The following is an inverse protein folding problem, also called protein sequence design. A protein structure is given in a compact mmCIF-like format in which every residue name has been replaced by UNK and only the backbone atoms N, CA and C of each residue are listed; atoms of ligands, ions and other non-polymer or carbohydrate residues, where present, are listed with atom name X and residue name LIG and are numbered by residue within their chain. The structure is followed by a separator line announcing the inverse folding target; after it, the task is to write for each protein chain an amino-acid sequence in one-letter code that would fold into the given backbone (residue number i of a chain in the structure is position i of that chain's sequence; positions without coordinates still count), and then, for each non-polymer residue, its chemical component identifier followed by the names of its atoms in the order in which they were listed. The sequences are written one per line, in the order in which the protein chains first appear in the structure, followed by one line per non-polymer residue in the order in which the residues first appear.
data_IF_446878874172
#
_entry.id   IF_446878874172
#
_cell.length_a   1.000
_cell.length_b   1.000
_cell.length_c   1.000
_cell.angle_alpha   90.00
_cell.angle_beta   90.00
_cell.angle_gamma   90.00
#
_symmetry.space_group_name_H-M   'P 1'
#
loop_
_entity.id
_entity.type
_entity.pdbx_description
1 polymer ?
#
# COMPACT_ATOMS: atom_id res chain seq x y z
N UNK A 1 -10.53 -1.27 -16.93
CA UNK A 1 -10.69 -1.40 -16.16
C UNK A 1 -9.87 -2.35 -15.65
N UNK A 2 -9.99 -2.37 -15.61
CA UNK A 2 -9.36 -2.99 -14.99
C UNK A 2 -9.85 -3.77 -14.12
N UNK A 3 -11.07 -3.40 -14.49
CA UNK A 3 -11.58 -4.28 -13.37
C UNK A 3 -11.37 -5.50 -13.36
N UNK A 4 -11.17 -5.82 -14.16
CA UNK A 4 -11.31 -6.91 -14.23
C UNK A 4 -10.92 -7.49 -12.90
N UNK A 5 -10.65 -7.61 -12.14
CA UNK A 5 -10.79 -7.92 -11.04
C UNK A 5 -11.77 -8.69 -10.86
N UNK A 6 -12.30 -9.87 -11.20
CA UNK A 6 -13.30 -9.90 -11.57
C UNK A 6 -13.18 -11.33 -10.28
N UNK A 7 -14.26 -11.59 -9.87
CA UNK A 7 -15.16 -12.61 -9.11
C UNK A 7 -15.19 -12.80 -7.81
N UNK A 8 -15.51 -13.95 -6.80
CA UNK A 8 -16.45 -13.18 -5.71
C UNK A 8 -15.13 -12.73 -4.79
N UNK A 9 -13.88 -12.96 -4.58
CA UNK A 9 -12.59 -12.69 -4.36
C UNK A 9 -12.39 -11.33 -4.29
N UNK A 10 -12.55 -11.13 -5.63
CA UNK A 10 -12.47 -9.65 -6.21
C UNK A 10 -12.51 -8.90 -5.71
N UNK A 11 -14.26 -9.36 -5.71
CA UNK A 11 -14.93 -8.24 -4.92
C UNK A 11 -15.04 -7.82 -3.29
N UNK A 12 -14.79 -8.73 -3.05
CA UNK A 12 -14.54 -8.92 -1.23
C UNK A 12 -13.27 -7.94 -1.10
N UNK A 13 -12.20 -8.49 -1.55
CA UNK A 13 -10.90 -7.68 -1.42
C UNK A 13 -11.31 -6.33 -2.08
N UNK A 14 -11.93 -5.97 -2.45
CA UNK A 14 -12.19 -4.30 -3.29
C UNK A 14 -12.96 -4.04 -1.87
N UNK A 15 -13.70 -4.35 -1.42
CA UNK A 15 -14.50 -4.10 -0.02
C UNK A 15 -13.69 -2.97 0.95
N UNK A 16 -12.37 -3.73 1.08
CA UNK A 16 -11.57 -3.14 2.13
C UNK A 16 -10.47 -2.10 1.61
N UNK A 17 -10.43 -1.79 0.32
CA UNK A 17 -9.52 -0.65 -0.55
C UNK A 17 -10.49 -0.30 -0.91
N UNK A 18 -9.99 1.62 -0.97
CA UNK A 18 -10.76 2.76 -1.31
C UNK A 18 -10.64 2.44 -3.19
N UNK A 19 -11.54 3.13 -3.72
CA UNK A 19 -11.65 3.76 -4.95
C UNK A 19 -10.62 4.12 -5.15
N UNK A 20 -10.05 4.08 -6.90
CA UNK A 20 -8.92 4.27 -7.49
C UNK A 20 -9.59 5.29 -8.37
N UNK A 21 -9.20 6.65 -8.32
CA UNK A 21 -10.25 7.45 -8.88
C UNK A 21 -8.74 7.79 -10.53
N UNK A 22 -7.85 7.92 -10.11
CA UNK A 22 -6.79 8.19 -10.70
C UNK A 22 -5.37 7.59 -10.23
N UNK A 23 -4.66 7.40 -11.47
CA UNK A 23 -3.19 6.83 -11.50
C UNK A 23 -1.92 7.36 -12.10
N UNK A 24 -1.21 8.03 -12.11
CA UNK A 24 -0.21 8.47 -12.45
C UNK A 24 1.57 7.61 -12.37
N UNK A 25 2.01 7.47 -13.37
CA UNK A 25 3.01 7.29 -13.37
C UNK A 25 4.54 7.82 -14.01
N UNK A 26 5.45 7.86 -12.73
CA UNK A 26 6.79 8.73 -13.95
C UNK A 26 7.72 7.61 -12.89
N UNK A 27 8.89 7.13 -13.99
CA UNK A 27 9.70 6.65 -13.66
C UNK A 27 9.42 5.21 -12.43
N UNK A 28 9.78 5.37 -11.36
CA UNK A 28 9.92 4.73 -9.59
C UNK A 28 8.83 5.54 -9.69
N UNK A 29 7.89 6.31 -9.89
CA UNK A 29 6.97 6.38 -8.86
C UNK A 29 5.60 6.63 -9.45
N UNK A 30 4.56 6.25 -8.32
CA UNK A 30 3.47 6.39 -8.57
C UNK A 30 2.63 7.08 -7.86
N UNK A 31 1.70 7.26 -8.39
CA UNK A 31 0.48 8.26 -7.55
C UNK A 31 -1.04 7.76 -7.72
N UNK A 32 -2.07 8.05 -6.78
CA UNK A 32 -2.72 6.99 -6.85
C UNK A 32 -4.11 8.51 -6.26
N UNK A 33 -5.03 8.45 -6.95
CA UNK A 33 -5.95 9.61 -6.16
C UNK A 33 -7.22 8.39 -5.94
N UNK A 34 -7.17 8.60 -4.29
CA UNK A 34 -7.85 8.03 -3.71
C UNK A 34 -9.32 8.30 -2.78
N UNK A 35 -10.46 7.39 -2.45
CA UNK A 35 -11.67 8.06 -1.92
C UNK A 35 -11.67 6.85 -1.28
N UNK A 36 -11.87 6.82 0.16
CA UNK A 36 -12.72 5.37 0.97
C UNK A 36 -14.06 6.00 1.29
N UNK A 37 -14.91 4.53 0.73
CA UNK A 37 -16.71 5.14 0.79
C UNK A 37 -16.80 5.28 2.41
N UNK A 38 -18.16 5.58 2.27
CA UNK A 38 -18.89 5.61 4.34
C UNK A 38 -19.37 4.33 4.78
N UNK A 39 -19.37 3.50 3.74
CA UNK A 39 -19.67 1.91 4.42
C UNK A 39 -18.67 1.07 4.47
N UNK A 40 -17.44 1.52 4.19
CA UNK A 40 -16.54 0.18 3.95
C UNK A 40 -15.89 -0.24 4.88
N UNK A 41 -15.68 -1.56 5.30
CA UNK A 41 -15.58 -2.32 6.25
C UNK A 41 -14.19 -1.95 7.08
N UNK A 42 -13.49 -1.35 6.34
CA UNK A 42 -12.17 -1.01 7.17
C UNK A 42 -12.63 0.27 8.87
N UNK A 43 -13.68 0.53 8.50
CA UNK A 43 -14.30 1.60 9.26
C UNK A 43 -15.24 0.75 10.65
N UNK A 44 -15.54 -0.41 10.29
CA UNK A 44 -16.23 -1.29 11.38
C UNK A 44 -15.09 -2.18 12.14
N UNK A 45 -15.89 -2.07 13.85
CA UNK A 45 -15.45 -2.70 14.79
C UNK A 45 -14.27 -1.81 15.30
N UNK A 46 -13.95 -0.73 15.24
CA UNK A 46 -12.72 0.03 15.59
C UNK A 46 -14.00 1.42 16.21
N UNK A 47 -13.52 1.74 17.45
CA UNK A 47 -14.60 3.13 17.59
C UNK A 47 -15.84 3.72 17.09
N UNK A 48 -16.69 2.60 17.13
CA UNK A 48 -17.78 2.28 16.57
C UNK A 48 -18.99 3.41 16.43
N UNK A 49 -18.47 4.62 17.52
CA UNK A 49 -19.12 5.62 17.56
C UNK A 49 -18.52 6.85 16.48
N UNK A 50 -16.96 6.39 16.52
CA UNK A 50 -15.95 7.13 15.85
C UNK A 50 -14.92 6.64 15.18
N UNK A 51 -15.71 6.58 13.24
CA UNK A 51 -15.13 5.91 12.53
C UNK A 51 -13.86 6.64 11.80
N UNK A 52 -12.81 5.99 12.18
CA UNK A 52 -11.67 6.22 11.93
C UNK A 52 -10.73 5.40 11.01
N UNK A 53 -10.22 5.56 9.94
CA UNK A 53 -9.24 5.29 8.99
C UNK A 53 -8.00 4.11 10.15
N UNK A 54 -7.71 3.57 10.33
CA UNK A 54 -6.69 2.76 10.57
C UNK A 54 -5.72 2.84 10.09
N UNK A 55 -4.42 3.25 10.68
CA UNK A 55 -3.40 3.58 10.37
C UNK A 55 -2.47 2.12 9.37
N UNK A 56 -3.30 1.12 10.38
CA UNK A 56 -2.45 -0.17 9.91
C UNK A 56 -3.07 -0.07 8.12
N UNK A 57 -4.24 0.35 7.99
CA UNK A 57 -4.79 0.05 6.66
C UNK A 57 -3.92 0.82 5.60
N UNK A 58 -3.47 1.97 6.25
CA UNK A 58 -2.57 3.01 5.02
C UNK A 58 -1.40 2.38 4.71
N UNK A 59 -1.06 1.40 5.79
CA UNK A 59 0.56 0.50 5.49
C UNK A 59 0.17 -0.23 4.72
N UNK A 60 -1.11 -1.02 4.62
CA UNK A 60 -1.08 -2.38 3.68
C UNK A 60 -1.76 -1.79 2.11
N UNK A 61 -2.19 -0.66 1.76
CA UNK A 61 -2.65 0.10 1.03
C UNK A 61 -1.44 0.47 0.23
N UNK A 62 -0.72 1.17 0.77
CA UNK A 62 0.44 1.36 0.24
C UNK A 62 1.13 0.24 -0.71
N UNK A 63 1.38 -0.38 0.13
CA UNK A 63 1.25 -1.82 -0.58
C UNK A 63 0.86 -2.56 -1.50
N UNK A 64 -0.12 -3.11 -1.17
CA UNK A 64 -0.85 -3.55 -2.44
C UNK A 64 -1.23 -2.47 -3.49
N UNK A 65 -1.04 -1.37 -3.45
CA UNK A 65 -1.47 -0.73 -4.90
C UNK A 65 -0.24 -0.72 -5.82
N UNK A 66 1.21 -0.39 -4.54
CA UNK A 66 2.40 -0.61 -5.40
C UNK A 66 2.70 -1.20 -6.41
N UNK A 67 2.22 -3.11 -5.37
CA UNK A 67 2.45 -4.14 -6.20
C UNK A 67 1.67 -4.63 -7.03
N UNK A 68 0.11 -4.04 -6.77
CA UNK A 68 -0.91 -4.10 -8.34
C UNK A 68 -0.27 -3.50 -9.56
N UNK A 69 0.18 -2.00 -9.13
CA UNK A 69 0.36 -0.84 -10.33
C UNK A 69 1.76 -1.50 -11.28
N UNK A 70 2.47 -2.05 -10.30
CA UNK A 70 3.93 -2.12 -10.19
C UNK A 70 4.12 -3.20 -10.95
N UNK A 71 3.90 -3.95 -10.48
CA UNK A 71 4.41 -5.47 -10.90
C UNK A 71 5.34 -6.03 -10.18
N UNK A 72 5.50 -5.75 -8.85
CA UNK A 72 6.47 -5.92 -8.16
C UNK A 72 6.40 -6.87 -7.43
N UNK A 73 7.07 -8.34 -7.15
CA UNK A 73 6.35 -9.69 -6.40
C UNK A 73 6.86 -9.87 -4.91
N UNK A 74 8.04 -8.28 -4.62
CA UNK A 74 8.75 -8.68 -3.52
C UNK A 74 7.40 -8.71 -2.15
N UNK A 75 8.01 -8.72 -1.45
CA UNK A 75 7.35 -8.73 0.13
C UNK A 75 7.55 -7.81 0.70
N UNK A 76 6.50 -7.27 2.35
CA UNK A 76 7.00 -6.25 2.64
C UNK A 76 7.78 -7.23 4.35
N UNK A 77 9.16 -6.55 4.11
CA UNK A 77 9.72 -7.02 5.70
C UNK A 77 9.98 -6.54 6.64
N UNK A 78 9.23 -5.11 6.49
CA UNK A 78 9.53 -3.96 7.43
C UNK A 78 9.18 -2.81 6.83
N UNK A 79 9.14 -2.15 8.35
CA UNK A 79 8.12 -0.49 7.99
C UNK A 79 9.16 0.42 8.91
N UNK A 80 9.68 1.44 8.38
CA UNK A 80 10.61 2.41 8.92
C UNK A 80 9.94 4.53 9.15
N UNK A 81 10.13 4.47 9.73
CA UNK A 81 10.09 6.33 9.66
C UNK A 81 8.61 6.59 9.42
N UNK A 82 7.50 5.99 10.03
CA UNK A 82 6.39 5.78 10.05
C UNK A 82 5.51 7.05 10.83
N UNK A 83 4.99 7.56 10.31
CA UNK A 83 4.44 8.82 11.14
C UNK A 83 2.45 8.59 10.74
N UNK A 84 2.59 9.06 11.95
CA UNK A 84 0.29 9.52 11.64
C UNK A 84 0.12 10.43 11.87
N UNK A 85 -0.01 11.11 10.73
CA UNK A 85 -0.51 13.10 11.76
C UNK A 85 -1.76 13.64 11.03
N UNK A 86 -2.82 12.91 10.75
CA UNK A 86 -4.30 13.09 10.68
C UNK A 86 -5.08 12.42 10.40
N UNK A 87 -5.83 12.26 11.26
CA UNK A 87 -7.14 11.09 11.16
C UNK A 87 -8.15 11.94 10.18
N UNK A 88 -8.37 10.37 9.13
CA UNK A 88 -9.06 10.18 8.31
C UNK A 88 -10.60 9.69 8.37
N UNK A 89 -11.67 10.09 8.19
CA UNK A 89 -12.73 9.39 7.93
C UNK A 89 -13.34 8.82 6.94
N UNK A 90 -14.65 8.37 6.66
CA UNK A 90 -15.58 7.54 5.59
C UNK A 90 -15.71 8.95 5.00
N UNK A 91 -15.52 9.00 3.59
CA UNK A 91 -16.01 9.05 2.60
C UNK A 91 -14.85 10.43 2.39
N UNK A 92 -13.89 10.20 2.67
CA UNK A 92 -12.90 10.99 2.22
C UNK A 92 -12.26 10.98 0.83
N UNK A 93 -11.42 11.96 0.56
CA UNK A 93 -10.60 11.86 -0.94
C UNK A 93 -9.36 12.04 -0.37
N UNK A 94 -8.22 11.32 -0.71
CA UNK A 94 -6.89 11.61 -0.46
C UNK A 94 -5.84 11.15 -1.80
N UNK A 95 -4.59 11.38 -1.77
CA UNK A 95 -3.78 11.05 -2.55
C UNK A 95 -2.61 9.86 -1.86
N UNK A 96 -2.25 8.90 -2.55
CA UNK A 96 -1.31 8.24 -2.19
C UNK A 96 0.06 8.10 -3.20
N UNK A 97 1.04 8.50 -2.67
CA UNK A 97 2.15 8.74 -3.67
C UNK A 97 3.60 8.18 -3.07
N UNK A 98 3.59 6.86 -4.15
CA UNK A 98 4.44 5.88 -3.51
C UNK A 98 5.78 5.80 -4.57
N UNK A 99 7.12 6.57 -3.80
CA UNK A 99 8.38 6.39 -4.99
C UNK A 99 9.46 4.57 -4.40
N UNK A 100 9.99 4.67 -5.40
CA UNK A 100 10.76 3.22 -4.77
C UNK A 100 12.26 3.88 -4.93
N UNK A 101 12.85 3.36 -3.75
CA UNK A 101 14.54 4.26 -3.61
C UNK A 101 15.26 3.15 -3.52
N UNK A 102 16.22 3.44 -3.73
CA UNK A 102 17.57 2.05 -3.67
C UNK A 102 17.23 0.72 -3.95
N UNK A 103 16.31 0.53 -5.03
CA UNK A 103 15.99 -0.46 -5.28
C UNK A 103 15.10 -1.34 -4.46
N UNK A 104 14.56 -1.01 -3.05
CA UNK A 104 14.68 -1.97 -2.14
C UNK A 104 13.49 -1.34 -1.22
N UNK A 105 13.19 -0.03 -1.04
CA UNK A 105 12.28 1.15 -0.15
C UNK A 105 11.35 1.57 -0.78
N UNK A 106 10.38 1.41 -0.35
CA UNK A 106 9.22 1.75 -1.15
C UNK A 106 8.94 3.33 -0.23
N UNK A 107 9.02 4.45 -0.46
CA UNK A 107 8.93 5.89 0.56
C UNK A 107 7.07 6.00 0.01
N UNK A 108 6.59 6.62 0.83
CA UNK A 108 4.72 6.29 0.77
C UNK A 108 4.64 7.76 1.76
N UNK A 109 4.06 8.43 0.90
CA UNK A 109 3.16 9.64 1.37
C UNK A 109 1.72 9.86 1.37
N UNK A 110 1.19 9.87 2.18
CA UNK A 110 -0.35 10.04 1.78
C UNK A 110 -0.83 11.62 1.97
N UNK A 111 -1.64 12.25 1.37
CA UNK A 111 -1.83 13.75 1.38
C UNK A 111 -3.54 13.77 1.49
N UNK A 112 -4.47 14.47 2.21
CA UNK A 112 -5.34 14.45 2.73
C UNK A 112 -5.86 15.67 1.17
N UNK A 113 -6.67 15.51 0.79
CA UNK A 113 -7.38 16.51 -0.06
C UNK A 113 -7.47 18.21 -0.04
N UNK A 114 -6.95 18.26 1.76
CA UNK A 114 -7.53 19.66 1.82
C UNK A 114 -5.72 19.95 1.82
N UNK A 115 -4.98 19.22 1.30
CA UNK A 115 -3.29 19.39 1.47
C UNK A 115 -2.90 19.29 2.77
N UNK A 116 -3.36 18.47 3.82
CA UNK A 116 -2.56 18.04 5.14
C UNK A 116 -2.12 16.61 4.23
N UNK A 117 -1.16 16.43 5.14
CA UNK A 117 -0.28 15.24 5.24
C UNK A 117 -0.87 14.11 6.45
N UNK A 118 -1.31 13.13 5.60
CA UNK A 118 -2.12 12.16 6.60
C UNK A 118 -0.90 11.11 7.15
N UNK A 119 -0.26 10.19 6.25
CA UNK A 119 0.84 10.05 6.90
C UNK A 119 1.91 9.51 6.11
N UNK A 120 3.29 9.33 6.26
CA UNK A 120 4.35 8.79 5.81
C UNK A 120 5.46 7.77 6.14
N UNK A 121 5.79 6.98 5.28
CA UNK A 121 6.77 6.36 5.91
C UNK A 121 7.64 5.31 5.07
N UNK A 122 8.26 4.36 5.19
CA UNK A 122 8.87 3.38 4.22
C UNK A 122 8.97 2.04 4.32
N UNK A 123 8.71 1.29 3.44
CA UNK A 123 8.53 -0.30 3.26
C UNK A 123 9.56 -0.93 2.71
N UNK A 124 10.15 -1.98 3.59
CA UNK A 124 11.48 -2.46 2.94
C UNK A 124 10.73 -3.72 2.64
N UNK A 125 11.17 -3.52 0.89
CA UNK A 125 10.90 -4.92 0.31
C UNK A 125 12.13 -6.11 0.59
N UNK A 126 11.59 -7.03 0.06
CA UNK A 126 12.55 -8.15 0.16
C UNK A 126 11.68 -9.31 -0.74
N UNK A 127 12.79 -10.51 -1.85
CA UNK A 127 12.32 -11.40 -2.71
C UNK A 127 11.63 -11.72 -1.50
N UNK A 128 10.25 -12.54 -3.01
CA UNK A 128 9.61 -13.56 -1.68
C UNK A 128 10.34 -15.20 -1.81
N UNK A 129 10.06 -15.84 -0.04
CA UNK A 129 10.59 -16.84 -0.42
C UNK A 129 9.79 -18.10 -0.72
N UNK A 130 10.42 -18.85 -1.59
CA UNK A 130 9.35 -19.89 -2.39
C UNK A 130 10.30 -21.29 -1.59
N UNK A 131 9.20 -22.09 -1.15
CA UNK A 131 8.67 -23.64 -0.31
C UNK A 131 9.99 -23.74 -1.52
N UNK A 132 11.13 -24.86 -0.55
CA UNK A 132 12.36 -25.54 -0.93
C UNK A 132 13.32 -25.02 -1.56
N UNK A 133 12.84 -23.46 -1.56
CA UNK A 133 14.26 -22.35 -2.23
C UNK A 133 14.75 -21.26 -1.02
N UNK A 134 16.16 -21.57 -0.46
CA UNK A 134 16.42 -20.30 0.33
C UNK A 134 17.49 -20.08 -0.26
N UNK A 135 18.08 -18.58 0.72
CA UNK A 135 18.66 -17.47 0.34
C UNK A 135 20.34 -18.19 0.00
N UNK A 136 20.26 -20.06 0.07
CA UNK A 136 21.26 -20.67 0.02
C UNK A 136 21.48 -20.91 -1.35
N UNK A 137 20.50 -21.07 -1.98
CA UNK A 137 19.91 -21.61 -2.98
C UNK A 137 20.68 -20.69 -4.42
N UNK A 138 20.82 -19.62 -3.92
CA UNK A 138 21.14 -18.69 -4.92
C UNK A 138 22.31 -18.82 -6.03
N UNK A 139 22.43 -18.52 -7.32
CA UNK A 139 23.04 -18.90 -7.83
C UNK A 139 24.77 -18.40 -7.63
N UNK A 140 25.72 -19.35 -8.06
CA UNK A 140 27.18 -19.45 -7.27
C UNK A 140 27.94 -18.64 -7.62
N UNK A 141 28.24 -17.91 -6.20
CA UNK A 141 28.75 -16.69 -6.50
C UNK A 141 27.83 -15.58 -5.72
N UNK A 142 26.87 -15.71 -5.51
CA UNK A 142 25.26 -14.53 -5.01
C UNK A 142 26.10 -15.21 -3.14
N UNK A 143 26.36 -14.33 -2.65
CA UNK A 143 25.60 -14.67 -1.21
C UNK A 143 24.83 -13.91 -0.07
N UNK A 144 24.76 -14.79 0.96
CA UNK A 144 23.54 -14.58 1.10
C UNK A 144 23.84 -13.17 2.14
N UNK A 145 24.67 -12.55 2.49
CA UNK A 145 24.69 -11.31 2.67
C UNK A 145 24.97 -10.04 2.19
N UNK A 146 24.77 -10.05 0.85
CA UNK A 146 25.07 -9.29 0.27
C UNK A 146 23.36 -9.06 -0.47
#
# INVERSE_FOLDING_TARGET
MAGNLTGANGAEASAWLPDVLGVEQAGHSWRFALQIGFAAPVFSGHFPDLPILPGVAQLHWAGVFYQRYSGDARVIRGVRRLKFQRIVGPGERFELSCELRRSNELHFVYVHSDGERMSTGQLLLQPRMVEGVTPDAWPPGHTAGE
#
